data_IF_089721302002
#
_entry.id   IF_089721302002
#
_cell.length_a   1.000
_cell.length_b   1.000
_cell.length_c   1.000
_cell.angle_alpha   90.00
_cell.angle_beta   90.00
_cell.angle_gamma   90.00
#
_symmetry.space_group_name_H-M   'P 1'
#
loop_
_entity.id
_entity.type
_entity.pdbx_description
1 polymer ?
#
# COMPACT_ATOMS: atom_id res chain seq x y z
N UNK A 1 0.16 62.66 -11.57
CA UNK A 1 0.70 61.43 -12.24
C UNK A 1 -0.95 61.02 -12.92
N UNK A 2 -0.53 60.02 -14.44
CA UNK A 2 -1.31 60.17 -14.60
C UNK A 2 -2.07 58.54 -14.25
N UNK A 3 -3.15 58.68 -13.28
CA UNK A 3 -3.84 57.75 -12.93
C UNK A 3 -4.21 56.33 -13.61
N UNK A 4 -4.48 56.86 -14.34
CA UNK A 4 -5.50 55.89 -15.82
C UNK A 4 -4.41 54.99 -16.28
N UNK A 5 -2.95 55.93 -16.96
CA UNK A 5 -2.21 54.75 -17.56
C UNK A 5 -1.68 54.06 -15.91
N UNK A 6 -1.37 54.46 -14.77
CA UNK A 6 -0.75 53.38 -14.41
C UNK A 6 -1.83 52.49 -13.71
N UNK A 7 -3.59 52.05 -13.40
CA UNK A 7 -3.73 51.30 -13.44
C UNK A 7 -4.31 50.52 -14.40
N UNK A 8 -4.08 51.13 -15.66
CA UNK A 8 -3.87 50.39 -16.80
C UNK A 8 -2.81 49.24 -17.17
N UNK A 9 -1.78 50.02 -16.65
CA UNK A 9 -0.16 49.02 -17.20
C UNK A 9 -0.58 48.12 -15.63
N UNK A 10 -0.81 48.12 -14.58
CA UNK A 10 -0.94 47.71 -13.49
C UNK A 10 -1.72 46.28 -14.04
N UNK A 11 -2.83 46.89 -14.21
CA UNK A 11 -4.20 45.82 -15.19
C UNK A 11 -3.74 45.18 -15.85
N UNK A 12 -3.00 45.11 -16.66
CA UNK A 12 -2.16 44.89 -18.20
C UNK A 12 -1.57 44.01 -17.60
N UNK A 13 -0.72 44.20 -17.00
CA UNK A 13 0.58 43.19 -16.30
C UNK A 13 0.11 41.99 -15.93
N UNK A 14 -0.53 42.44 -14.46
CA UNK A 14 -1.13 41.65 -13.71
C UNK A 14 -2.47 40.41 -14.51
N UNK A 15 -3.31 40.90 -15.72
CA UNK A 15 -3.58 40.19 -16.59
C UNK A 15 -2.83 39.16 -17.33
N UNK A 16 -1.70 39.84 -17.77
CA UNK A 16 -1.15 38.99 -18.37
C UNK A 16 -0.74 37.37 -17.46
N UNK A 17 0.14 38.10 -16.42
CA UNK A 17 0.61 37.13 -15.46
C UNK A 17 -0.66 35.84 -15.15
N UNK A 18 -1.61 36.36 -14.72
CA UNK A 18 -2.58 35.29 -14.08
C UNK A 18 -3.07 34.37 -15.45
N UNK A 19 -3.14 35.06 -16.58
CA UNK A 19 -3.21 34.39 -18.00
C UNK A 19 -2.23 33.39 -18.32
N UNK A 20 -0.93 33.48 -17.67
CA UNK A 20 0.37 32.66 -18.27
C UNK A 20 -0.33 31.54 -16.96
N UNK A 21 -0.11 31.80 -15.51
CA UNK A 21 0.18 30.69 -14.81
C UNK A 21 -1.32 30.12 -14.63
N UNK A 22 -2.54 30.32 -15.18
CA UNK A 22 -3.87 29.84 -15.83
C UNK A 22 -3.70 28.89 -16.67
N UNK A 23 -2.71 28.93 -17.53
CA UNK A 23 -2.71 28.14 -18.49
C UNK A 23 -1.75 27.16 -18.30
N UNK A 24 -0.75 27.26 -17.23
CA UNK A 24 0.37 26.15 -16.76
C UNK A 24 -0.75 25.68 -16.06
N UNK A 25 -1.26 25.96 -14.76
CA UNK A 25 -1.94 25.44 -14.23
C UNK A 25 -3.73 24.40 -14.57
N UNK A 26 -4.13 24.87 -15.58
CA UNK A 26 -4.93 24.03 -16.36
C UNK A 26 -4.21 22.72 -17.22
N UNK A 27 -3.24 22.90 -17.44
CA UNK A 27 -2.26 21.91 -17.96
C UNK A 27 -1.51 20.57 -17.36
N UNK A 28 -1.24 21.09 -15.87
CA UNK A 28 -1.38 20.77 -14.75
C UNK A 28 -2.08 19.77 -14.40
N UNK A 29 -3.17 20.40 -13.94
CA UNK A 29 -4.37 19.81 -13.52
C UNK A 29 -4.98 18.65 -14.77
N UNK A 30 -4.90 18.80 -15.88
CA UNK A 30 -5.35 17.87 -16.89
C UNK A 30 -4.33 16.91 -17.01
N UNK A 31 -3.18 16.95 -16.63
CA UNK A 31 -2.28 15.89 -17.06
C UNK A 31 -2.12 15.18 -15.53
N UNK A 32 -2.53 15.98 -14.27
CA UNK A 32 -2.60 15.23 -13.55
C UNK A 32 -3.65 13.86 -12.86
N UNK A 33 -5.17 14.68 -13.31
CA UNK A 33 -6.32 13.51 -13.72
C UNK A 33 -5.69 12.85 -14.88
N UNK A 34 -4.72 12.82 -15.63
CA UNK A 34 -4.89 11.64 -16.55
C UNK A 34 -3.45 10.40 -15.79
N UNK A 35 -2.99 11.00 -14.97
CA UNK A 35 -1.63 10.19 -14.09
C UNK A 35 -2.26 9.45 -13.25
N UNK A 36 -3.40 10.07 -12.51
CA UNK A 36 -4.31 9.59 -11.36
C UNK A 36 -5.37 8.82 -11.86
N UNK A 37 -5.75 8.79 -13.07
CA UNK A 37 -6.72 7.42 -13.94
C UNK A 37 -5.75 6.02 -14.09
N UNK A 38 -4.98 6.54 -14.38
CA UNK A 38 -3.92 5.17 -15.06
C UNK A 38 -3.29 4.71 -13.26
N UNK A 39 -2.85 5.57 -12.38
CA UNK A 39 -2.72 4.81 -11.20
C UNK A 39 -4.00 4.03 -10.59
N UNK A 40 -5.35 4.50 -11.03
CA UNK A 40 -6.60 4.39 -10.08
C UNK A 40 -6.84 2.39 -10.80
N UNK A 41 -5.71 2.58 -11.83
CA UNK A 41 -6.28 1.08 -12.70
C UNK A 41 -5.19 0.37 -11.96
N UNK A 42 -4.36 1.24 -11.98
CA UNK A 42 -3.44 -0.02 -11.70
C UNK A 42 -3.53 -0.78 -9.94
N UNK A 43 -3.45 0.48 -9.40
CA UNK A 43 -4.12 0.32 -8.06
C UNK A 43 -5.49 -1.37 -8.20
N UNK A 44 -6.01 -0.79 -8.95
CA UNK A 44 -7.53 -1.70 -8.93
C UNK A 44 -6.95 -2.86 -9.45
N UNK A 45 -5.96 -3.06 -10.30
CA UNK A 45 -5.64 -4.40 -10.85
C UNK A 45 -4.93 -4.91 -9.89
N UNK A 46 -3.55 -4.19 -8.99
CA UNK A 46 -3.11 -4.59 -7.99
C UNK A 46 -3.71 -5.12 -6.90
N UNK A 47 -4.83 -4.95 -6.17
CA UNK A 47 -5.68 -5.51 -5.19
C UNK A 47 -6.61 -6.75 -6.01
N UNK A 48 -6.57 -6.40 -7.42
CA UNK A 48 -7.70 -7.68 -7.62
C UNK A 48 -6.45 -9.05 -7.92
N UNK A 49 -5.66 -8.79 -8.13
CA UNK A 49 -4.39 -9.66 -8.60
C UNK A 49 -4.04 -9.89 -6.68
N UNK A 50 -4.59 -9.20 -5.94
CA UNK A 50 -3.84 -10.04 -4.72
C UNK A 50 -4.99 -10.77 -4.05
N UNK A 51 -6.01 -10.60 -4.22
CA UNK A 51 -7.64 -11.21 -3.93
C UNK A 51 -7.47 -12.66 -4.99
N UNK A 52 -6.62 -12.79 -5.72
CA UNK A 52 -6.79 -14.27 -6.91
C UNK A 52 -6.08 -15.09 -5.97
N UNK A 53 -4.12 -14.20 -5.73
CA UNK A 53 -3.31 -15.04 -5.20
C UNK A 53 -3.43 -15.66 -4.06
N UNK A 54 -4.52 -14.73 -2.81
CA UNK A 54 -5.33 -15.04 -1.77
C UNK A 54 -5.68 -16.57 -1.83
N UNK A 55 -6.92 -16.02 -3.13
CA UNK A 55 -7.57 -17.17 -3.23
C UNK A 55 -7.27 -18.69 -3.48
N UNK A 56 -6.09 -18.33 -4.54
CA UNK A 56 -5.19 -19.34 -4.84
C UNK A 56 -4.14 -20.00 -3.68
N UNK A 57 -3.86 -19.21 -2.56
CA UNK A 57 -3.45 -19.55 -1.70
C UNK A 57 -4.24 -20.60 -0.62
N UNK A 58 -5.23 -19.81 -0.79
CA UNK A 58 -6.35 -20.73 -0.08
C UNK A 58 -6.85 -22.35 -0.72
N UNK A 59 -6.80 -21.93 -1.27
CA UNK A 59 -6.91 -23.57 -2.30
C UNK A 59 -6.23 -24.47 -2.30
N UNK A 60 -4.55 -24.10 -1.86
CA UNK A 60 -3.67 -24.98 -1.92
C UNK A 60 -3.13 -25.99 -1.10
N UNK A 61 -2.67 -27.31 -1.28
CA UNK A 61 -2.96 -28.39 -0.56
C UNK A 61 -1.58 -27.95 0.63
N UNK A 62 -1.77 -26.86 1.69
CA UNK A 62 -0.76 -26.99 2.72
C UNK A 62 -0.94 -28.15 3.81
N UNK A 63 -2.22 -28.41 4.13
CA UNK A 63 -2.83 -29.73 4.85
C UNK A 63 -2.10 -30.51 4.47
N UNK A 64 -2.24 -31.32 3.20
CA UNK A 64 -1.44 -32.51 2.98
C UNK A 64 -0.14 -32.18 2.96
N UNK A 65 0.47 -31.18 2.47
CA UNK A 65 2.07 -31.31 2.14
C UNK A 65 2.42 -31.22 3.83
N UNK A 66 2.19 -30.39 4.70
CA UNK A 66 2.21 -30.45 6.21
C UNK A 66 2.29 -31.56 6.93
N UNK A 67 0.78 -32.53 7.02
CA UNK A 67 0.55 -33.77 7.45
C UNK A 67 1.88 -34.42 6.84
N UNK A 68 2.04 -35.04 5.32
CA UNK A 68 3.26 -35.73 4.49
C UNK A 68 4.73 -35.27 5.18
N UNK A 69 5.08 -34.29 5.00
CA UNK A 69 5.73 -34.00 5.60
C UNK A 69 6.63 -34.17 7.12
N UNK A 70 5.47 -34.45 8.38
CA UNK A 70 5.60 -34.53 9.42
C UNK A 70 5.63 -35.66 9.82
N UNK A 71 4.52 -36.49 8.39
CA UNK A 71 5.08 -38.17 9.12
C UNK A 71 5.98 -38.79 8.90
N UNK A 72 6.47 -38.22 7.34
CA UNK A 72 8.06 -38.83 7.20
C UNK A 72 8.76 -37.99 8.01
N UNK A 73 9.05 -36.87 8.33
CA UNK A 73 9.78 -36.33 10.09
C UNK A 73 10.05 -36.76 11.40
N UNK A 74 8.41 -37.27 11.69
CA UNK A 74 8.44 -38.16 13.06
C UNK A 74 8.58 -40.03 12.75
N UNK A 75 8.84 -40.35 11.70
CA UNK A 75 9.36 -41.82 11.11
C UNK A 75 11.21 -41.43 11.48
N UNK A 76 11.42 -40.54 10.90
CA UNK A 76 12.79 -40.56 11.07
C UNK A 76 13.13 -39.64 12.52
N UNK A 77 12.49 -39.43 12.99
CA UNK A 77 12.77 -38.88 14.84
C UNK A 77 12.55 -40.47 15.68
N UNK A 78 11.69 -41.38 15.27
CA UNK A 78 11.64 -42.61 15.74
C UNK A 78 12.76 -43.52 15.54
N UNK A 79 13.57 -43.31 14.23
CA UNK A 79 14.86 -43.76 13.89
C UNK A 79 15.58 -43.74 14.69
N UNK A 80 15.93 -41.88 15.12
CA UNK A 80 16.86 -41.71 16.13
C UNK A 80 16.50 -41.80 17.61
N UNK A 81 15.65 -42.48 18.11
CA UNK A 81 15.44 -42.52 19.24
C UNK A 81 15.80 -44.30 19.68
N UNK A 82 15.63 -45.44 18.42
CA UNK A 82 16.28 -46.60 18.35
C UNK A 82 17.91 -46.24 17.82
N UNK A 83 18.26 -45.38 17.71
CA UNK A 83 20.16 -45.07 17.80
C UNK A 83 20.94 -44.39 18.85
N UNK A 84 19.83 -43.83 20.06
CA UNK A 84 20.58 -43.47 21.13
C UNK A 84 19.69 -43.45 22.03
N UNK A 85 20.72 -43.80 23.13
CA UNK A 85 20.16 -44.27 24.76
C UNK A 85 18.93 -43.20 25.40
N UNK A 86 19.86 -41.47 25.02
CA UNK A 86 19.48 -40.16 25.23
C UNK A 86 18.55 -39.79 24.80
N UNK A 87 17.22 -39.20 25.07
CA UNK A 87 15.98 -38.05 24.56
C UNK A 87 16.91 -37.67 24.74
N UNK A 88 16.84 -36.27 23.28
CA UNK A 88 17.31 -34.79 23.67
C UNK A 88 15.63 -33.91 23.67
N UNK A 89 15.98 -32.89 23.94
CA UNK A 89 14.55 -32.09 23.84
C UNK A 89 13.62 -32.19 22.83
N UNK A 90 12.89 -31.54 22.68
CA UNK A 90 12.20 -31.13 21.58
C UNK A 90 12.70 -30.26 20.71
N UNK A 91 13.06 -29.30 21.08
CA UNK A 91 13.44 -28.34 20.21
C UNK A 91 14.90 -28.46 19.78
N UNK A 92 15.79 -29.20 20.73
CA UNK A 92 17.08 -29.41 19.22
C UNK A 92 16.75 -30.99 18.39
N UNK A 93 15.30 -31.70 18.45
CA UNK A 93 15.22 -32.35 17.66
C UNK A 93 14.53 -31.68 16.61
N UNK A 94 13.28 -30.70 16.80
CA UNK A 94 13.27 -29.79 15.92
C UNK A 94 13.95 -28.91 15.46
N UNK A 95 15.31 -28.78 15.67
CA UNK A 95 16.93 -27.99 14.97
C UNK A 95 17.05 -29.16 14.01
N UNK A 96 17.28 -30.50 14.50
CA UNK A 96 17.68 -31.45 13.67
C UNK A 96 16.83 -32.10 12.46
N UNK A 97 15.30 -31.88 12.28
CA UNK A 97 14.61 -32.25 11.33
C UNK A 97 13.90 -31.20 10.86
N UNK A 98 14.06 -31.62 9.25
CA UNK A 98 13.34 -30.89 8.29
C UNK A 98 11.59 -30.55 7.86
N UNK A 99 11.20 -30.54 9.34
CA UNK A 99 9.57 -30.11 9.67
C UNK A 99 9.25 -29.02 8.57
N UNK A 100 7.58 -28.99 7.88
CA UNK A 100 7.36 -28.11 7.33
C UNK A 100 7.48 -26.60 7.73
N UNK A 101 8.21 -25.73 6.63
CA UNK A 101 8.02 -24.31 7.15
C UNK A 101 6.75 -23.60 7.57
N UNK A 102 5.76 -24.34 6.75
CA UNK A 102 4.69 -23.63 6.78
C UNK A 102 3.75 -24.07 7.92
N UNK A 103 3.76 -25.02 9.10
CA UNK A 103 3.36 -25.44 9.78
C UNK A 103 3.94 -24.39 11.35
N UNK A 104 3.17 -23.98 12.00
CA UNK A 104 3.89 -23.64 13.04
C UNK A 104 4.42 -24.63 14.24
N UNK A 105 5.87 -23.87 14.40
CA UNK A 105 6.86 -24.30 15.10
C UNK A 105 6.02 -25.11 16.60
N UNK A 106 5.41 -24.42 17.32
CA UNK A 106 4.74 -24.78 18.97
C UNK A 106 3.78 -25.70 18.46
N UNK A 107 3.21 -25.83 17.37
CA UNK A 107 2.16 -27.03 17.24
C UNK A 107 3.51 -28.38 16.80
N UNK A 108 4.54 -28.53 16.13
CA UNK A 108 5.35 -29.12 15.79
C UNK A 108 5.93 -29.72 16.78
N UNK A 109 6.30 -28.56 18.10
CA UNK A 109 6.54 -29.20 19.27
C UNK A 109 6.16 -29.76 19.95
N UNK A 110 4.61 -29.79 20.19
CA UNK A 110 3.41 -30.54 20.56
C UNK A 110 3.72 -32.31 20.16
N UNK A 111 3.79 -32.65 19.00
CA UNK A 111 4.16 -33.26 17.73
C UNK A 111 5.22 -34.52 18.54
N UNK A 112 6.60 -33.76 18.75
CA UNK A 112 7.89 -34.15 18.51
C UNK A 112 8.09 -34.45 20.47
N UNK A 113 7.19 -33.60 21.42
CA UNK A 113 6.82 -34.21 22.63
C UNK A 113 6.07 -35.35 22.99
N UNK A 114 4.69 -35.77 22.19
CA UNK A 114 4.21 -36.75 22.42
C UNK A 114 4.59 -38.09 22.21
N UNK A 115 5.62 -37.80 20.72
CA UNK A 115 6.35 -38.97 20.54
C UNK A 115 7.43 -39.43 21.48
N UNK A 116 8.22 -38.33 21.84
CA UNK A 116 9.18 -38.69 23.17
C UNK A 116 8.79 -39.47 23.84
N UNK A 117 7.03 -38.82 24.92
CA UNK A 117 6.63 -39.45 25.72
C UNK A 117 6.37 -41.38 25.49
N UNK A 118 5.57 -40.82 24.24
CA UNK A 118 4.89 -42.18 24.10
C UNK A 118 5.93 -43.34 24.05
N UNK A 119 7.43 -42.85 23.46
CA UNK A 119 8.97 -44.07 23.81
C UNK A 119 9.00 -44.38 25.00
N UNK A 120 9.36 -43.46 25.43
CA UNK A 120 9.26 -43.47 27.77
C UNK A 120 8.40 -44.64 27.66
N UNK A 121 7.00 -44.34 27.59
CA UNK A 121 6.44 -45.18 28.22
C UNK A 121 6.07 -46.72 27.27
N UNK A 122 6.35 -46.89 26.18
CA UNK A 122 7.10 -48.04 25.68
C UNK A 122 8.42 -48.66 26.31
N UNK A 123 9.03 -48.00 26.76
CA UNK A 123 10.22 -48.77 27.19
C UNK A 123 10.14 -49.04 28.97
N UNK A 124 9.46 -48.34 29.24
CA UNK A 124 9.19 -48.70 30.68
C UNK A 124 8.29 -49.92 30.28
N UNK A 125 7.59 -50.53 29.29
CA UNK A 125 6.53 -51.12 29.42
C UNK A 125 7.56 -52.37 29.40
N UNK A 126 8.56 -52.38 28.17
CA UNK A 126 9.66 -53.25 27.38
C UNK A 126 10.12 -54.05 28.97
N UNK A 127 10.48 -52.94 30.33
CA UNK A 127 10.89 -53.89 30.83
C UNK A 127 10.30 -54.91 31.97
N UNK A 128 8.90 -54.85 31.62
CA UNK A 128 8.26 -56.23 32.09
C UNK A 128 8.00 -57.77 31.46
N UNK A 129 8.31 -57.72 29.43
CA UNK A 129 8.01 -58.56 29.03
C UNK A 129 9.13 -58.86 27.70
N UNK A 130 10.21 -59.78 27.80
CA UNK A 130 11.05 -60.61 26.95
C UNK A 130 9.95 -60.77 25.77
N UNK A 131 9.98 -60.08 24.74
CA UNK A 131 9.36 -60.67 23.22
C UNK A 131 9.70 -59.73 22.03
N UNK A 132 10.95 -60.44 20.86
CA UNK A 132 10.55 -59.64 20.07
C UNK A 132 10.01 -59.75 18.76
N UNK A 133 9.84 -58.33 18.63
CA UNK A 133 8.59 -58.40 17.64
C UNK A 133 9.29 -57.78 16.48
N UNK A 134 9.18 -58.05 15.31
CA UNK A 134 10.00 -57.46 13.98
C UNK A 134 8.65 -56.19 13.36
N UNK A 135 9.55 -55.14 13.54
CA UNK A 135 8.41 -53.78 13.11
C UNK A 135 8.58 -53.80 11.77
N UNK A 136 7.78 -54.28 10.85
CA UNK A 136 7.08 -54.22 9.62
C UNK A 136 7.47 -52.48 9.07
N UNK A 137 8.74 -52.30 8.44
CA UNK A 137 8.39 -50.92 7.93
C UNK A 137 7.92 -51.39 6.60
N UNK A 138 6.85 -50.64 5.92
CA UNK A 138 6.96 -50.15 4.45
C UNK A 138 7.30 -49.26 4.24
N UNK A 139 7.61 -49.27 2.87
CA UNK A 139 8.60 -48.34 2.15
C UNK A 139 7.77 -46.95 1.55
N UNK A 140 7.98 -45.95 2.22
CA UNK A 140 7.38 -44.61 2.04
C UNK A 140 8.44 -44.11 0.42
N UNK A 141 8.47 -44.47 -0.36
CA UNK A 141 9.12 -44.46 -1.80
C UNK A 141 8.41 -43.97 -2.75
N UNK A 142 7.27 -43.74 -2.91
CA UNK A 142 5.90 -43.82 -4.22
C UNK A 142 5.25 -42.44 -3.93
N UNK A 143 5.41 -41.80 -2.82
CA UNK A 143 4.52 -40.61 -2.40
C UNK A 143 6.22 -39.40 -2.28
N UNK A 144 7.18 -39.83 -2.40
CA UNK A 144 7.84 -38.50 -2.48
C UNK A 144 8.47 -37.74 -2.86
N UNK A 145 7.91 -37.68 -4.64
CA UNK A 145 8.07 -36.96 -5.82
C UNK A 145 6.62 -35.85 -5.85
N UNK A 146 5.58 -36.17 -5.15
CA UNK A 146 3.88 -35.74 -5.28
C UNK A 146 4.70 -34.24 -3.73
N UNK A 147 5.27 -34.40 -2.66
CA UNK A 147 5.56 -33.84 -1.57
C UNK A 147 6.54 -32.51 -2.00
N UNK A 148 7.07 -33.15 -2.94
CA UNK A 148 8.51 -32.24 -3.59
C UNK A 148 8.00 -31.27 -4.39
N UNK A 149 7.16 -31.71 -5.42
CA UNK A 149 6.33 -31.16 -6.86
C UNK A 149 4.93 -29.79 -5.83
N UNK A 150 4.49 -30.70 -4.90
CA UNK A 150 3.41 -29.36 -3.92
C UNK A 150 4.43 -28.50 -3.26
N UNK A 151 5.43 -29.06 -2.71
CA UNK A 151 6.66 -27.60 -2.43
C UNK A 151 6.75 -26.34 -3.76
N UNK A 152 7.26 -27.20 -4.88
CA UNK A 152 8.02 -26.41 -5.70
C UNK A 152 6.45 -25.29 -6.22
N UNK A 153 5.62 -26.18 -6.26
CA UNK A 153 4.47 -25.24 -6.72
C UNK A 153 3.71 -24.27 -5.54
N UNK A 154 4.03 -24.29 -3.96
CA UNK A 154 3.67 -23.38 -2.92
C UNK A 154 5.07 -22.37 -2.72
N UNK A 155 6.01 -22.46 -3.41
CA UNK A 155 7.50 -21.35 -3.39
C UNK A 155 7.14 -20.93 -4.57
N UNK A 156 6.29 -21.18 -6.20
CA UNK A 156 5.99 -20.80 -7.23
C UNK A 156 5.15 -19.42 -6.90
N UNK A 157 4.16 -20.10 -5.98
CA UNK A 157 2.97 -19.21 -5.57
C UNK A 157 3.89 -18.12 -4.72
N UNK A 158 4.71 -18.19 -3.81
CA UNK A 158 5.13 -17.29 -2.75
C UNK A 158 5.77 -16.04 -3.53
N UNK A 159 6.20 -16.90 -4.23
CA UNK A 159 7.39 -15.89 -5.67
C UNK A 159 6.23 -14.62 -6.28
N UNK A 160 5.57 -15.41 -6.40
CA UNK A 160 4.88 -14.22 -7.25
C UNK A 160 3.89 -13.39 -6.57
N UNK A 161 3.55 -14.33 -5.14
CA UNK A 161 3.24 -13.15 -3.81
C UNK A 161 3.66 -11.69 -3.53
N UNK A 162 4.94 -12.01 -3.58
CA UNK A 162 6.01 -11.16 -2.47
C UNK A 162 6.51 -10.33 -4.22
N UNK A 163 6.52 -10.47 -5.48
CA UNK A 163 6.70 -10.02 -6.15
C UNK A 163 5.70 -8.80 -6.41
N UNK A 164 4.14 -9.23 -6.23
CA UNK A 164 3.02 -8.66 -6.44
C UNK A 164 3.10 -7.51 -5.17
N UNK A 165 3.74 -8.06 -3.49
CA UNK A 165 4.03 -6.92 -2.77
C UNK A 165 4.90 -6.03 -2.89
N UNK A 166 5.95 -6.36 -3.72
CA UNK A 166 6.53 -5.35 -3.95
C UNK A 166 6.68 -4.73 -4.70
N UNK A 167 5.62 -4.25 -6.00
CA UNK A 167 4.53 -3.95 -6.83
C UNK A 167 3.65 -2.67 -6.01
N UNK A 168 3.16 -3.20 -4.94
CA UNK A 168 1.89 -2.82 -3.86
C UNK A 168 2.72 -1.78 -2.96
N UNK A 169 3.85 -1.98 -2.85
CA UNK A 169 4.71 -1.34 -2.06
C UNK A 169 5.60 0.10 -2.99
N UNK A 170 5.74 0.20 -3.92
CA UNK A 170 6.19 1.02 -4.96
C UNK A 170 5.18 2.23 -5.29
N UNK A 171 4.18 1.17 -5.78
CA UNK A 171 2.89 1.88 -5.68
C UNK A 171 2.12 3.14 -4.65
N UNK A 172 2.22 2.25 -3.37
CA UNK A 172 2.12 2.64 -1.96
C UNK A 172 3.11 4.15 -1.85
N UNK A 173 4.01 4.08 -1.92
CA UNK A 173 5.34 4.89 -1.97
C UNK A 173 5.01 5.92 -2.86
N UNK A 174 4.52 6.10 -4.24
CA UNK A 174 4.18 7.09 -5.04
C UNK A 174 2.98 8.06 -4.79
N UNK A 175 2.20 7.06 -4.14
CA UNK A 175 1.06 7.88 -3.71
C UNK A 175 0.94 8.79 -2.36
N UNK A 176 1.99 8.06 -1.67
CA UNK A 176 2.19 9.08 -0.64
C UNK A 176 3.07 10.09 -0.97
N UNK A 177 4.33 9.76 -1.37
CA UNK A 177 4.57 11.14 -2.20
C UNK A 177 3.71 12.32 -3.03
N UNK A 178 3.54 11.13 -4.29
CA UNK A 178 2.13 12.81 -4.73
C UNK A 178 1.55 13.59 -3.88
N UNK A 179 1.38 13.09 -2.65
CA UNK A 179 0.41 14.05 -1.57
C UNK A 179 0.75 15.21 -1.67
N UNK A 180 2.24 15.37 -1.31
CA UNK A 180 2.92 16.59 -1.07
C UNK A 180 2.55 17.35 -2.17
N UNK A 181 3.18 17.16 -3.71
CA UNK A 181 2.62 17.85 -5.17
C UNK A 181 1.40 18.50 -5.15
N UNK A 182 0.01 18.08 -4.13
CA UNK A 182 -0.82 18.68 -4.83
C UNK A 182 -1.31 20.04 -3.88
N UNK A 183 -0.98 20.02 -2.91
CA UNK A 183 -0.92 21.03 -1.97
C UNK A 183 -0.40 22.65 -3.10
N UNK A 184 0.86 22.46 -3.43
CA UNK A 184 1.37 23.78 -4.54
C UNK A 184 0.70 24.16 -5.71
N UNK A 185 -0.33 23.16 -6.21
CA UNK A 185 -1.00 23.46 -7.40
C UNK A 185 -2.53 24.22 -6.45
N UNK A 186 -3.03 24.13 -5.56
CA UNK A 186 -4.14 24.25 -4.76
C UNK A 186 -3.64 25.85 -4.57
N UNK A 187 -2.55 26.09 -3.99
CA UNK A 187 -1.62 27.31 -3.42
C UNK A 187 -1.62 28.51 -4.77
N UNK A 188 -1.22 27.82 -6.03
CA UNK A 188 -1.00 28.53 -7.06
C UNK A 188 -2.45 29.22 -7.50
N UNK A 189 -3.76 28.68 -7.52
CA UNK A 189 -4.94 28.48 -7.85
C UNK A 189 -5.60 30.07 -7.47
N UNK A 190 -5.56 29.60 -5.59
CA UNK A 190 -5.80 30.53 -4.85
C UNK A 190 -4.81 31.98 -5.25
N UNK A 191 -3.95 32.03 -5.12
CA UNK A 191 -3.15 32.91 -5.76
C UNK A 191 -3.15 33.69 -6.98
N UNK A 192 -3.91 32.64 -8.02
CA UNK A 192 -3.93 33.63 -9.52
C UNK A 192 -5.26 33.98 -9.28
N UNK A 193 -5.72 33.47 -7.93
CA UNK A 193 -7.50 34.11 -8.05
C UNK A 193 -7.73 35.51 -7.58
N UNK A 194 -6.57 35.77 -6.10
CA UNK A 194 -6.43 36.66 -5.25
C UNK A 194 -5.59 37.94 -6.70
N UNK A 195 -4.41 37.76 -7.54
CA UNK A 195 -3.81 38.13 -8.42
C UNK A 195 -4.89 38.51 -9.34
N UNK A 196 -5.64 37.84 -9.80
CA UNK A 196 -6.80 38.60 -10.81
C UNK A 196 -8.13 39.49 -9.92
N UNK A 197 -8.38 39.20 -8.69
CA UNK A 197 -9.05 40.33 -8.37
C UNK A 197 -8.46 41.69 -7.42
N UNK A 198 -7.04 41.78 -7.15
CA UNK A 198 -6.80 42.70 -6.60
C UNK A 198 -6.06 43.38 -7.40
N UNK A 199 -5.29 42.49 -8.54
CA UNK A 199 -4.28 42.97 -9.44
C UNK A 199 -5.30 43.68 -10.94
N UNK A 200 -6.03 43.11 -11.44
CA UNK A 200 -6.95 43.50 -12.11
C UNK A 200 -8.10 43.71 -12.17
N UNK A 201 -9.35 43.50 -11.14
CA UNK A 201 -10.73 43.79 -11.24
C UNK A 201 -10.14 45.40 -10.51
N UNK A 202 -9.85 44.82 -9.16
CA UNK A 202 -9.54 46.47 -8.62
C UNK A 202 -8.64 47.66 -9.14
N UNK A 203 -7.87 47.29 -10.22
CA UNK A 203 -7.19 48.33 -10.55
C UNK A 203 -8.34 49.35 -11.63
N UNK A 204 -8.90 48.38 -12.32
CA UNK A 204 -9.67 48.76 -14.15
C UNK A 204 -11.04 49.13 -12.83
N UNK A 205 -11.41 49.13 -11.86
CA UNK A 205 -12.75 49.77 -10.80
C UNK A 205 -12.10 50.99 -10.86
N UNK A 206 -11.05 51.74 -10.91
CA UNK A 206 -11.17 52.34 -11.04
C UNK A 206 -10.60 54.01 -12.06
N UNK A 207 -10.89 53.61 -13.49
CA UNK A 207 -10.51 53.91 -14.66
C UNK A 207 -12.17 54.28 -15.47
N UNK A 208 -12.20 55.36 -16.06
CA UNK A 208 -11.48 56.60 -16.09
C UNK A 208 -11.65 57.74 -15.01
N UNK A 209 -10.48 58.22 -14.84
CA UNK A 209 -10.37 59.16 -13.71
C UNK A 209 -10.23 60.48 -14.45
N UNK A 210 -11.00 61.53 -14.12
CA UNK A 210 -10.77 62.86 -14.65
C UNK A 210 -9.38 63.59 -13.95
N UNK A 211 -8.71 63.93 -15.10
CA UNK A 211 -7.31 64.65 -14.80
C UNK A 211 -7.50 65.74 -14.11
N UNK A 212 -6.56 65.13 -12.64
CA UNK A 212 -6.53 66.64 -11.06
C UNK A 212 -7.24 65.73 -10.43
N UNK A 213 -7.86 64.81 -10.18
CA UNK A 213 -8.97 64.23 -9.25
C UNK A 213 -7.73 63.69 -7.88
N UNK A 214 -7.72 63.95 -6.83
CA UNK A 214 -6.80 63.24 -6.09
C UNK A 214 -7.85 62.03 -5.78
N UNK A 215 -6.98 60.61 -5.65
CA UNK A 215 -7.55 59.33 -5.03
C UNK A 215 -7.88 59.41 -3.95
N UNK A 216 -9.09 59.52 -3.35
CA UNK A 216 -9.63 58.79 -2.30
C UNK A 216 -9.56 56.68 -2.39
N UNK A 217 -8.67 56.19 -2.20
CA UNK A 217 -8.81 54.50 -2.25
C UNK A 217 -9.48 54.12 -0.96
N UNK A 218 -10.75 54.75 -0.88
CA UNK A 218 -11.54 54.18 0.31
C UNK A 218 -12.37 52.68 -0.47
N UNK A 219 -12.67 52.08 0.22
CA UNK A 219 -13.27 50.78 0.10
C UNK A 219 -14.67 50.56 0.18
N UNK A 220 -15.35 51.69 0.68
CA UNK A 220 -16.49 51.97 0.04
C UNK A 220 -17.00 52.30 -1.32
N UNK A 221 -15.94 53.24 -2.06
CA UNK A 221 -16.08 53.43 -3.46
C UNK A 221 -16.20 52.73 -4.54
N UNK A 222 -15.10 51.74 -3.81
CA UNK A 222 -15.22 49.99 -4.92
C UNK A 222 -16.71 49.54 -4.92
N UNK A 223 -17.88 49.90 -3.91
CA UNK A 223 -19.32 49.40 -4.06
C UNK A 223 -19.92 50.22 -4.99
N UNK A 224 -20.34 51.60 -4.84
CA UNK A 224 -20.59 52.54 -5.89
C UNK A 224 -20.30 52.18 -7.39
N UNK A 225 -19.13 52.10 -7.48
CA UNK A 225 -18.75 51.29 -8.89
C UNK A 225 -19.04 50.08 -9.30
N UNK A 226 -18.95 49.06 -8.39
CA UNK A 226 -19.17 47.48 -8.57
C UNK A 226 -20.99 47.65 -9.24
N UNK A 227 -21.69 48.49 -8.32
CA UNK A 227 -23.24 48.79 -9.16
C UNK A 227 -23.54 50.02 -10.37
N UNK A 228 -22.34 49.69 -11.31
CA UNK A 228 -22.56 50.58 -12.54
C UNK A 228 -22.53 50.03 -13.50
N UNK A 229 -23.18 49.94 -14.95
CA UNK A 229 -22.56 49.46 -15.88
C UNK A 229 -21.30 48.63 -16.09
N UNK A 230 -20.36 49.56 -15.53
CA UNK A 230 -19.10 49.31 -15.47
C UNK A 230 -18.56 48.14 -15.01
N UNK A 231 -19.15 48.43 -13.73
CA UNK A 231 -19.44 47.48 -12.57
C UNK A 231 -19.51 45.49 -12.90
N UNK A 232 -20.93 46.02 -13.45
CA UNK A 232 -21.18 44.71 -14.00
C UNK A 232 -20.53 43.84 -15.05
N UNK A 233 -19.80 44.08 -15.89
CA UNK A 233 -18.68 44.14 -16.81
C UNK A 233 -17.47 43.35 -16.46
N UNK A 234 -16.94 44.06 -15.18
CA UNK A 234 -16.09 43.55 -15.00
C UNK A 234 -16.41 42.64 -13.51
N UNK A 235 -17.45 42.49 -13.08
CA UNK A 235 -18.07 41.28 -11.85
C UNK A 235 -18.30 40.60 -13.06
N UNK A 236 -18.80 40.35 -13.96
CA UNK A 236 -19.14 39.41 -14.95
C UNK A 236 -17.83 38.54 -15.52
N UNK A 237 -17.02 38.89 -15.81
CA UNK A 237 -15.30 38.69 -16.06
C UNK A 237 -14.97 38.22 -14.76
N UNK A 238 -15.08 38.82 -13.23
CA UNK A 238 -14.45 38.11 -11.94
C UNK A 238 -15.67 36.34 -11.95
N UNK A 239 -16.29 36.44 -11.91
CA UNK A 239 -17.32 35.49 -11.85
C UNK A 239 -17.34 34.69 -12.92
N UNK A 240 -16.49 34.79 -14.08
CA UNK A 240 -16.96 33.92 -15.25
C UNK A 240 -15.17 33.15 -15.09
N UNK A 241 -14.08 33.89 -14.42
CA UNK A 241 -13.19 33.49 -14.29
C UNK A 241 -12.69 32.38 -12.69
N UNK A 242 -13.11 33.07 -12.06
CA UNK A 242 -13.58 32.37 -10.62
C UNK A 242 -14.13 31.18 -10.45
N UNK A 243 -15.25 31.57 -11.51
CA UNK A 243 -16.05 29.95 -11.15
C UNK A 243 -15.23 29.01 -12.41
N UNK A 244 -14.61 29.09 -13.40
CA UNK A 244 -13.16 28.49 -13.86
C UNK A 244 -12.05 27.49 -12.62
N UNK A 245 -11.83 28.77 -11.98
CA UNK A 245 -10.95 28.23 -11.01
C UNK A 245 -10.86 27.41 -9.75
N UNK A 246 -12.36 27.77 -9.49
CA UNK A 246 -12.80 26.82 -8.20
C UNK A 246 -13.58 25.34 -9.23
N UNK A 247 -13.87 25.25 -10.55
CA UNK A 247 -13.87 24.01 -10.93
C UNK A 247 -12.63 23.26 -10.97
N UNK A 248 -11.52 24.17 -11.16
CA UNK A 248 -9.83 23.64 -11.37
C UNK A 248 -9.38 23.21 -9.36
N UNK A 249 -9.87 23.92 -8.52
CA UNK A 249 -9.38 23.90 -7.17
C UNK A 249 -10.42 22.38 -6.92
N UNK A 250 -11.99 22.17 -7.43
CA UNK A 250 -12.70 21.27 -6.83
C UNK A 250 -11.99 20.00 -7.47
N UNK A 251 -11.70 19.77 -8.63
CA UNK A 251 -10.90 18.76 -9.31
C UNK A 251 -9.31 18.16 -8.87
N UNK A 252 -8.84 19.20 -8.30
CA UNK A 252 -7.45 19.19 -7.77
C UNK A 252 -7.56 18.77 -6.43
N UNK A 253 -8.33 18.25 -5.45
CA UNK A 253 -8.39 18.17 -3.91
C UNK A 253 -9.24 16.98 -3.99
N UNK A 254 -10.34 16.91 -5.16
CA UNK A 254 -10.64 15.50 -5.65
C UNK A 254 -9.86 14.63 -6.26
N UNK A 255 -8.73 14.75 -6.75
CA UNK A 255 -7.41 14.15 -7.58
C UNK A 255 -7.67 13.05 -6.52
N UNK A 256 -7.78 12.81 -5.15
CA UNK A 256 -7.22 11.63 -4.11
C UNK A 256 -7.75 10.16 -3.94
N UNK A 257 -7.23 9.33 -3.68
CA UNK A 257 -7.51 7.62 -3.12
C UNK A 257 -8.47 8.10 -1.76
N UNK A 258 -9.51 7.50 -1.89
CA UNK A 258 -9.79 6.82 -0.81
C UNK A 258 -9.31 5.97 0.59
N UNK A 259 -9.88 6.55 1.61
CA UNK A 259 -8.93 5.50 2.72
C UNK A 259 -9.04 4.23 2.70
N UNK A 260 -10.28 3.59 2.55
CA UNK A 260 -10.55 2.40 2.28
C UNK A 260 -9.34 1.61 1.35
N UNK A 261 -8.92 2.62 0.36
CA UNK A 261 -8.54 1.58 -0.85
C UNK A 261 -7.11 1.37 -0.26
N UNK A 262 -6.39 2.58 0.27
CA UNK A 262 -5.02 2.79 0.89
C UNK A 262 -5.20 1.74 2.23
N UNK A 263 -5.98 1.65 2.54
CA UNK A 263 -6.30 0.55 3.91
C UNK A 263 -5.70 -0.83 3.52
N UNK A 264 -6.73 -1.16 2.13
CA UNK A 264 -6.46 -2.29 1.47
C UNK A 264 -5.54 -2.66 0.93
N UNK A 265 -4.27 -2.15 -0.01
CA UNK A 265 -3.26 -1.72 -0.02
C UNK A 265 -2.65 -2.33 0.96
N UNK A 266 -2.58 -1.45 2.15
CA UNK A 266 -1.28 -1.81 3.30
C UNK A 266 -1.43 -2.80 3.84
N UNK A 267 -3.37 -3.67 3.68
CA UNK A 267 -3.23 -5.06 4.51
C UNK A 267 -2.57 -6.59 3.25
N UNK A 268 -2.81 -6.07 1.86
CA UNK A 268 -1.92 -6.91 0.97
C UNK A 268 -0.19 -6.50 0.66
N UNK A 269 0.13 -5.72 1.50
CA UNK A 269 1.77 -5.61 1.56
C UNK A 269 2.27 -6.51 2.18
N UNK A 270 1.40 -7.12 3.35
CA UNK A 270 1.79 -8.45 4.46
C UNK A 270 1.61 -9.51 3.96
N UNK A 271 2.61 -10.50 4.10
CA UNK A 271 2.50 -12.18 3.26
C UNK A 271 1.24 -13.05 3.70
N UNK A 272 1.17 -12.55 5.09
CA UNK A 272 0.13 -13.41 6.20
C UNK A 272 -1.51 -12.89 5.40
N UNK A 273 -1.81 -11.80 4.76
CA UNK A 273 -3.14 -11.48 4.24
C UNK A 273 -3.64 -12.72 3.04
N UNK A 274 -2.33 -13.22 2.36
CA UNK A 274 -2.49 -14.16 1.51
C UNK A 274 -2.62 -15.06 1.94
N UNK A 275 -2.51 -16.18 3.09
CA UNK A 275 -2.48 -16.62 3.60
C UNK A 275 -2.05 -17.11 5.09
N UNK A 276 -2.53 -17.79 5.85
CA UNK A 276 -2.38 -18.20 7.23
C UNK A 276 -0.98 -18.91 7.88
N UNK A 277 -0.84 -20.00 6.24
CA UNK A 277 0.42 -20.82 6.01
C UNK A 277 1.82 -20.14 5.94
N UNK A 278 1.87 -19.07 5.29
CA UNK A 278 2.52 -17.69 5.24
C UNK A 278 3.05 -17.61 5.95
N UNK A 279 1.59 -16.84 7.02
CA UNK A 279 2.41 -16.22 8.09
C UNK A 279 2.73 -16.90 9.46
N UNK A 280 2.51 -18.05 9.02
CA UNK A 280 3.23 -18.84 9.89
C UNK A 280 5.03 -19.52 9.33
N UNK A 281 5.19 -19.80 8.20
CA UNK A 281 6.29 -19.64 7.66
C UNK A 281 7.29 -18.03 7.96
N UNK A 282 6.27 -16.86 8.03
CA UNK A 282 7.09 -15.94 8.32
C UNK A 282 7.77 -15.45 9.61
N UNK A 283 6.49 -16.24 10.83
CA UNK A 283 6.96 -16.06 11.93
C UNK A 283 8.09 -17.27 12.60
N UNK A 284 7.94 -18.13 11.67
CA UNK A 284 8.95 -19.40 11.97
C UNK A 284 10.57 -18.64 11.54
N UNK A 285 10.53 -17.94 10.18
CA UNK A 285 11.41 -17.06 9.89
C UNK A 285 12.36 -16.32 10.84
N UNK A 286 11.43 -15.45 11.40
CA UNK A 286 11.44 -14.74 12.85
C UNK A 286 12.01 -14.76 13.73
N UNK A 287 11.67 -16.02 14.31
CA UNK A 287 12.07 -17.32 15.43
C UNK A 287 14.04 -17.51 15.13
N UNK A 288 14.37 -18.31 14.04
CA UNK A 288 15.30 -18.94 13.50
C UNK A 288 16.16 -17.23 13.66
N UNK A 289 15.80 -16.60 13.26
CA UNK A 289 16.89 -15.09 12.87
C UNK A 289 17.33 -14.71 14.56
N UNK A 290 16.14 -14.64 15.85
CA UNK A 290 16.61 -14.19 16.89
C UNK A 290 17.10 -15.49 17.92
N UNK A 291 17.08 -16.71 17.38
CA UNK A 291 17.88 -17.67 18.26
C UNK A 291 19.50 -17.53 17.28
N UNK A 292 19.88 -17.10 15.75
CA UNK A 292 20.99 -17.13 15.23
C UNK A 292 22.17 -16.27 15.82
N UNK A 293 21.50 -15.14 16.46
CA UNK A 293 21.83 -13.36 17.35
C UNK A 293 22.54 -13.78 18.88
N UNK A 294 22.07 -14.96 19.57
CA UNK A 294 22.63 -15.57 20.59
C UNK A 294 23.55 -16.37 20.54
#
# INVERSE_FOLDING_TARGET
MDWNVFFSTISQTSGAIVGIFSAFLITKIISNQSDFSRMKERVSFLINKSKALSLEANSRYFDWYNRRTRERELDKLKGMFDESDEFLSAEEYYERLDFSPFELRDDVLVYIRNAIEARKEEEKRKIGYYGIMPTLRMPVSILSNDVQEEFELIDALKVRILANINDIIYVHDEIVKEKYGKNLITISIVASSLLFILGVIYPLSFIPKAIGEDINITFMAFFDVLFSIKGFFLSLLAIVFLSLMLAFLYINITLRFESEVISELEFYMNISAYSEYFGNEYKNSVHLKEMSVQ
#
